data_IF_027356517715
#
_entry.id   IF_027356517715
#
_cell.length_a   1.000
_cell.length_b   1.000
_cell.length_c   1.000
_cell.angle_alpha   90.00
_cell.angle_beta   90.00
_cell.angle_gamma   90.00
#
_symmetry.space_group_name_H-M   'P 1'
#
loop_
_entity.id
_entity.type
_entity.pdbx_description
1 polymer ?
#
# COMPACT_ATOMS: atom_id res chain seq x y z
N UNK A 1 -19.85 26.02 1.52
CA UNK A 1 -21.35 26.01 1.95
C UNK A 1 -21.40 24.40 2.43
N UNK A 2 -20.80 24.20 3.97
CA UNK A 2 -21.39 22.83 4.50
C UNK A 2 -22.20 22.08 3.82
N UNK A 3 -22.28 20.95 3.34
CA UNK A 3 -23.00 20.08 2.63
C UNK A 3 -23.02 18.67 3.29
N UNK A 4 -24.33 18.59 3.89
CA UNK A 4 -25.06 17.20 4.87
C UNK A 4 -25.47 16.47 4.44
N UNK A 5 -25.42 15.37 4.41
CA UNK A 5 -26.76 14.02 4.29
C UNK A 5 -26.95 13.65 5.31
N UNK A 6 -28.34 13.26 5.53
CA UNK A 6 -28.82 12.34 6.56
C UNK A 6 -28.99 11.49 5.84
N UNK A 7 -28.73 9.99 6.38
CA UNK A 7 -29.07 9.11 5.17
C UNK A 7 -29.87 8.61 6.18
N UNK A 8 -30.24 8.57 7.51
CA UNK A 8 -31.08 8.42 8.71
C UNK A 8 -31.26 8.71 9.93
N UNK A 9 -32.25 8.41 10.68
CA UNK A 9 -31.92 9.26 11.92
C UNK A 9 -30.55 8.48 12.65
N UNK A 10 -29.52 7.24 12.21
CA UNK A 10 -28.71 7.08 12.71
C UNK A 10 -27.33 7.18 12.43
N UNK A 11 -27.50 7.59 11.02
CA UNK A 11 -26.26 7.84 10.51
C UNK A 11 -25.85 9.57 9.83
N UNK A 12 -24.82 10.29 10.04
CA UNK A 12 -24.41 11.71 9.70
C UNK A 12 -23.32 11.39 8.56
N UNK A 13 -23.43 12.22 7.73
CA UNK A 13 -22.68 12.38 6.97
C UNK A 13 -22.54 13.71 6.29
N UNK A 14 -21.39 14.71 6.99
CA UNK A 14 -21.21 15.90 7.03
C UNK A 14 -19.33 15.88 5.70
N UNK A 15 -19.74 17.19 4.93
CA UNK A 15 -18.38 17.53 3.72
C UNK A 15 -18.30 18.49 4.18
N UNK A 16 -17.45 19.25 4.79
CA UNK A 16 -16.59 20.53 5.05
C UNK A 16 -16.56 21.44 3.36
N UNK A 17 -17.06 22.78 3.29
CA UNK A 17 -16.36 23.60 2.33
C UNK A 17 -15.16 24.08 2.43
N UNK A 18 -14.37 24.89 1.27
CA UNK A 18 -13.35 25.18 1.17
C UNK A 18 -13.34 26.73 2.39
N UNK A 19 -14.36 26.99 2.78
CA UNK A 19 -14.68 27.98 3.90
C UNK A 19 -14.48 28.07 5.51
N UNK A 20 -13.30 29.21 5.62
CA UNK A 20 -13.12 28.39 7.59
C UNK A 20 -13.94 29.82 7.87
N UNK A 21 -14.85 29.92 7.93
CA UNK A 21 -15.75 31.29 8.92
C UNK A 21 -15.39 30.33 9.94
N UNK A 22 -15.41 31.38 10.61
CA UNK A 22 -16.68 31.51 12.58
C UNK A 22 -17.64 30.75 12.58
N UNK A 23 -18.80 31.39 11.26
CA UNK A 23 -19.99 30.79 11.36
C UNK A 23 -20.16 29.32 10.73
N UNK A 24 -19.00 28.70 9.75
CA UNK A 24 -19.49 27.44 9.48
C UNK A 24 -18.69 26.72 10.82
N UNK A 25 -17.80 26.92 11.31
CA UNK A 25 -17.41 25.99 12.50
C UNK A 25 -18.26 26.03 13.45
N UNK A 26 -19.31 26.92 13.73
CA UNK A 26 -20.31 27.05 15.10
C UNK A 26 -21.32 26.30 14.42
N UNK A 27 -21.56 26.25 12.72
CA UNK A 27 -22.82 25.73 12.35
C UNK A 27 -22.49 23.86 12.19
N UNK A 28 -20.92 23.82 11.78
CA UNK A 28 -20.75 22.29 11.56
C UNK A 28 -20.77 22.00 13.57
N UNK A 29 -20.45 22.47 14.25
CA UNK A 29 -20.62 22.17 15.78
C UNK A 29 -21.85 21.72 16.51
N UNK A 30 -22.54 22.90 15.74
CA UNK A 30 -24.34 22.91 16.31
C UNK A 30 -24.84 21.50 15.81
N UNK A 31 -24.16 21.12 14.37
CA UNK A 31 -25.06 20.22 13.71
C UNK A 31 -24.90 18.76 14.47
N UNK A 32 -23.74 18.32 14.38
CA UNK A 32 -22.96 17.38 15.17
C UNK A 32 -23.57 16.97 16.36
N UNK A 33 -23.44 18.32 17.19
CA UNK A 33 -23.95 18.48 19.28
C UNK A 33 -25.70 17.96 18.34
N UNK A 34 -26.56 18.40 17.48
CA UNK A 34 -27.67 17.65 17.24
C UNK A 34 -28.20 16.44 17.55
N UNK A 35 -27.21 15.70 16.44
CA UNK A 35 -26.64 14.19 16.13
C UNK A 35 -26.55 13.63 16.98
N UNK A 36 -25.90 14.04 17.76
CA UNK A 36 -24.99 13.23 19.40
C UNK A 36 -26.34 13.13 20.30
N UNK A 37 -27.01 14.44 20.21
CA UNK A 37 -28.59 14.55 21.31
C UNK A 37 -29.15 13.21 20.78
N UNK A 38 -29.31 13.44 19.47
CA UNK A 38 -30.09 11.93 18.82
C UNK A 38 -29.82 10.37 18.59
N UNK A 39 -28.42 10.41 19.53
CA UNK A 39 -28.27 9.20 19.95
C UNK A 39 -27.36 7.98 18.60
N UNK A 40 -27.04 9.31 17.26
CA UNK A 40 -26.61 9.30 16.31
C UNK A 40 -25.29 7.80 16.66
N UNK A 41 -25.15 6.51 15.59
CA UNK A 41 -24.65 5.59 16.16
C UNK A 41 -23.20 5.67 14.65
N UNK A 42 -23.68 6.57 13.69
CA UNK A 42 -22.61 6.62 12.17
C UNK A 42 -22.50 8.05 12.61
N UNK A 43 -21.00 8.25 12.31
CA UNK A 43 -20.77 9.44 11.78
C UNK A 43 -19.49 9.88 11.03
N UNK A 44 -19.79 10.01 9.92
CA UNK A 44 -18.78 10.47 8.80
C UNK A 44 -18.44 11.77 8.48
N UNK A 45 -17.18 12.57 8.97
CA UNK A 45 -17.14 13.87 8.46
C UNK A 45 -15.38 14.04 8.06
N UNK A 46 -15.56 14.73 6.85
CA UNK A 46 -14.78 14.66 6.09
C UNK A 46 -14.12 16.60 5.96
N UNK A 47 -12.77 16.73 6.67
CA UNK A 47 -12.62 17.80 6.88
C UNK A 47 -11.37 18.74 5.76
N UNK A 48 -11.75 19.59 5.04
CA UNK A 48 -10.94 20.06 4.03
C UNK A 48 -9.82 21.32 4.56
N UNK A 49 -10.33 21.79 5.20
CA UNK A 49 -8.93 22.48 5.93
C UNK A 49 -8.79 22.43 7.24
N UNK A 50 -7.99 22.92 8.09
CA UNK A 50 -7.78 22.63 9.59
C UNK A 50 -8.83 23.49 10.26
N UNK A 51 -9.74 22.13 10.70
CA UNK A 51 -11.21 22.27 11.95
C UNK A 51 -10.59 22.44 13.24
N UNK A 52 -11.03 22.76 13.85
CA UNK A 52 -10.74 22.11 15.65
C UNK A 52 -11.38 21.12 15.55
N UNK A 53 -11.29 19.99 15.86
CA UNK A 53 -12.37 18.65 16.06
C UNK A 53 -13.46 18.62 17.04
N UNK A 54 -14.95 18.63 16.46
CA UNK A 54 -15.53 18.64 17.15
C UNK A 54 -15.85 17.65 18.57
N UNK A 55 -15.34 18.41 20.02
CA UNK A 55 -15.36 17.46 21.18
C UNK A 55 -16.54 16.68 21.56
N UNK A 56 -17.70 17.12 21.08
CA UNK A 56 -18.50 16.43 21.66
C UNK A 56 -18.62 15.32 21.07
N UNK A 57 -17.63 14.68 19.14
CA UNK A 57 -18.22 13.42 18.72
C UNK A 57 -17.22 12.14 20.28
N UNK A 58 -16.29 12.54 20.84
CA UNK A 58 -15.57 12.54 21.33
C UNK A 58 -16.19 11.80 22.69
N UNK A 59 -17.37 11.96 22.78
CA UNK A 59 -18.28 11.41 24.15
C UNK A 59 -19.22 10.70 23.76
N UNK A 60 -19.36 10.61 22.62
CA UNK A 60 -20.46 10.32 22.36
C UNK A 60 -20.68 8.31 22.65
N UNK A 61 -22.18 8.56 23.54
CA UNK A 61 -22.16 6.92 24.15
C UNK A 61 -22.52 5.81 23.31
N UNK A 62 -23.38 6.21 22.19
CA UNK A 62 -24.23 5.46 21.16
C UNK A 62 -23.00 5.22 19.60
N UNK A 63 -21.83 5.69 19.70
CA UNK A 63 -21.47 6.15 18.65
C UNK A 63 -20.39 4.62 18.36
N UNK A 64 -21.30 3.84 17.39
CA UNK A 64 -20.19 2.76 16.33
C UNK A 64 -19.59 2.74 15.62
N UNK A 65 -20.03 3.65 14.55
CA UNK A 65 -18.49 4.03 13.52
C UNK A 65 -18.40 5.18 13.63
N UNK A 66 -17.30 5.41 13.15
CA UNK A 66 -16.52 7.19 13.48
C UNK A 66 -15.68 6.69 12.20
N UNK A 67 -15.84 7.62 11.03
CA UNK A 67 -14.88 7.53 9.92
C UNK A 67 -14.61 9.35 9.91
N UNK A 68 -13.23 9.68 10.21
CA UNK A 68 -12.84 10.71 9.96
C UNK A 68 -11.70 11.45 8.96
N UNK A 69 -12.11 11.91 8.05
CA UNK A 69 -10.92 12.53 7.10
C UNK A 69 -10.71 13.55 6.70
N UNK A 70 -9.47 14.17 6.02
CA UNK A 70 -8.64 15.26 5.62
C UNK A 70 -8.08 15.85 7.17
N UNK A 71 -8.00 17.25 7.24
CA UNK A 71 -7.68 18.14 8.15
C UNK A 71 -7.56 17.85 9.55
N UNK A 72 -8.41 16.68 9.97
CA UNK A 72 -8.85 16.89 11.38
C UNK A 72 -7.51 16.37 12.42
N UNK A 73 -7.21 17.27 13.38
CA UNK A 73 -6.15 17.35 14.26
C UNK A 73 -7.11 16.58 15.33
N UNK A 74 -6.46 15.58 15.65
CA UNK A 74 -6.25 14.57 17.11
C UNK A 74 -5.89 14.49 18.49
N UNK A 75 -6.23 15.66 19.37
CA UNK A 75 -5.43 16.10 20.58
C UNK A 75 -5.65 15.03 21.57
N UNK A 76 -5.13 15.52 22.81
CA UNK A 76 -4.82 14.52 24.31
C UNK A 76 -6.30 15.49 25.03
N UNK A 77 -7.10 15.00 25.00
CA UNK A 77 -8.52 15.14 25.36
C UNK A 77 -8.52 15.23 26.72
N UNK A 78 -8.87 15.18 27.66
CA UNK A 78 -8.82 14.61 29.13
C UNK A 78 -10.47 13.70 29.71
N UNK A 79 -11.15 14.06 28.21
CA UNK A 79 -12.67 13.96 28.54
C UNK A 79 -12.92 12.67 27.60
N UNK A 80 -12.23 12.23 26.49
CA UNK A 80 -12.30 11.56 25.74
C UNK A 80 -13.03 9.74 26.33
N UNK A 81 -14.31 9.63 25.69
CA UNK A 81 -14.99 8.08 26.00
C UNK A 81 -16.05 8.17 25.32
N UNK A 82 -15.30 6.81 24.45
CA UNK A 82 -16.06 6.01 23.22
C UNK A 82 -16.46 4.60 23.25
N UNK A 83 -17.93 4.48 24.41
CA UNK A 83 -17.68 2.91 25.00
C UNK A 83 -18.62 2.03 23.90
N UNK A 84 -18.68 2.38 23.02
CA UNK A 84 -19.93 1.64 21.85
C UNK A 84 -18.76 1.70 20.81
N UNK A 85 -17.92 2.38 20.43
CA UNK A 85 -17.10 2.50 18.93
C UNK A 85 -16.54 0.99 18.85
N UNK A 86 -17.59 0.73 17.60
CA UNK A 86 -16.31 -0.91 17.05
C UNK A 86 -15.73 -0.46 15.84
N UNK A 87 -15.74 0.38 15.13
CA UNK A 87 -15.36 0.73 13.63
C UNK A 87 -14.27 2.02 14.02
N UNK A 88 -13.43 2.37 13.72
CA UNK A 88 -12.47 3.59 13.79
C UNK A 88 -11.98 3.66 12.03
N UNK A 89 -12.11 4.55 11.35
CA UNK A 89 -11.03 4.82 9.83
C UNK A 89 -10.67 6.32 10.37
N UNK A 90 -9.82 6.50 9.94
CA UNK A 90 -8.91 7.59 9.99
C UNK A 90 -8.20 7.50 8.69
N UNK A 91 -8.35 9.10 8.29
CA UNK A 91 -7.64 9.04 6.47
C UNK A 91 -7.00 11.03 6.62
N UNK A 92 -5.98 10.57 6.45
CA UNK A 92 -5.17 11.79 6.32
C UNK A 92 -5.69 13.50 7.62
N UNK A 93 -5.77 12.31 8.93
CA UNK A 93 -5.85 13.25 10.20
C UNK A 93 -4.23 13.35 10.72
N UNK A 94 -4.34 14.63 11.33
CA UNK A 94 -3.44 14.95 12.09
C UNK A 94 -3.33 14.89 13.14
N UNK A 95 -2.13 14.32 14.41
CA UNK A 95 -1.86 13.52 15.90
C UNK A 95 -1.25 14.84 15.81
N UNK A 96 -1.37 15.55 17.64
CA UNK A 96 -0.74 16.37 18.03
C UNK A 96 0.72 15.63 18.95
N UNK A 97 0.68 14.54 19.03
CA UNK A 97 1.71 13.86 19.78
C UNK A 97 1.54 12.26 19.42
N UNK A 98 2.91 11.82 19.18
CA UNK A 98 3.28 10.20 18.98
C UNK A 98 2.46 9.22 19.92
N UNK A 99 1.88 9.74 21.22
CA UNK A 99 0.71 9.19 22.21
C UNK A 99 -0.23 9.18 21.68
N UNK A 100 -0.78 10.20 20.92
CA UNK A 100 -2.18 10.30 20.48
C UNK A 100 -3.02 9.60 20.08
N UNK A 101 -3.07 8.57 19.03
CA UNK A 101 -3.65 7.53 18.80
C UNK A 101 -3.35 6.54 20.07
N UNK A 102 -2.60 6.16 20.68
CA UNK A 102 -2.91 5.07 21.78
C UNK A 102 -3.43 5.65 22.74
N UNK A 103 -3.61 7.22 23.11
CA UNK A 103 -4.56 7.50 24.08
C UNK A 103 -5.93 7.54 23.43
N UNK A 104 -6.27 7.82 22.13
CA UNK A 104 -7.65 7.60 22.12
C UNK A 104 -7.96 6.17 21.96
N UNK A 105 -7.04 5.49 21.54
CA UNK A 105 -7.24 3.55 21.33
C UNK A 105 -7.61 3.49 22.78
N UNK A 106 -7.59 3.68 23.71
CA UNK A 106 -7.44 3.27 25.01
C UNK A 106 -9.03 3.37 25.63
N UNK A 107 -9.54 4.67 25.19
CA UNK A 107 -10.96 4.99 25.43
C UNK A 107 -11.78 4.35 24.44
N UNK A 108 -11.66 3.53 23.92
CA UNK A 108 -12.86 2.60 22.98
C UNK A 108 -12.53 1.25 23.57
N UNK A 109 -13.59 0.99 24.96
CA UNK A 109 -12.98 -0.48 25.44
C UNK A 109 -14.03 -1.22 24.25
N UNK A 110 -14.34 -1.57 23.14
CA UNK A 110 -15.03 -2.48 22.23
C UNK A 110 -14.76 -2.31 20.35
N UNK A 111 -13.57 -1.31 20.36
CA UNK A 111 -12.99 -1.23 19.35
C UNK A 111 -12.68 -2.72 18.11
N UNK A 112 -13.27 -2.84 17.29
CA UNK A 112 -12.63 -4.23 16.59
C UNK A 112 -11.84 -4.12 15.14
N UNK A 113 -12.47 -2.79 14.95
CA UNK A 113 -12.12 -2.55 13.03
C UNK A 113 -11.22 -1.20 13.44
N UNK A 114 -10.07 -1.08 13.11
CA UNK A 114 -8.89 0.47 12.75
C UNK A 114 -8.59 0.74 11.74
N UNK A 115 -8.82 1.22 10.53
CA UNK A 115 -8.41 1.60 9.44
C UNK A 115 -7.33 3.21 9.41
N UNK A 116 -6.20 2.91 8.94
CA UNK A 116 -5.79 4.01 9.27
C UNK A 116 -5.07 4.51 7.92
N UNK A 117 -5.37 5.56 7.23
CA UNK A 117 -4.47 6.13 6.00
C UNK A 117 -3.64 7.16 6.62
N UNK A 118 -2.79 7.00 6.75
CA UNK A 118 -1.43 8.22 7.12
C UNK A 118 -1.70 9.86 6.36
N UNK A 119 -1.52 10.63 6.78
CA UNK A 119 -1.05 11.67 6.56
C UNK A 119 0.68 12.05 6.68
N UNK A 120 1.31 12.93 6.02
CA UNK A 120 2.17 13.64 6.24
C UNK A 120 2.88 12.88 7.80
N UNK A 121 4.52 12.77 7.32
CA UNK A 121 4.67 11.71 8.59
C UNK A 121 5.73 13.31 9.91
N UNK A 122 4.27 13.63 10.52
CA UNK A 122 4.81 14.49 11.23
C UNK A 122 4.83 13.79 12.79
N UNK A 123 4.99 12.88 12.86
CA UNK A 123 5.41 12.02 14.48
C UNK A 123 6.35 10.85 13.81
N UNK A 124 7.66 11.29 14.48
CA UNK A 124 9.16 10.38 14.69
C UNK A 124 7.95 8.74 15.20
N UNK A 125 7.20 8.58 15.85
CA UNK A 125 6.92 7.04 16.28
C UNK A 125 5.33 6.72 16.07
N UNK A 126 4.64 6.23 15.36
CA UNK A 126 3.15 5.84 15.05
C UNK A 126 2.80 4.83 16.02
N UNK A 127 1.95 4.52 17.23
CA UNK A 127 1.69 3.53 18.00
C UNK A 127 0.31 3.08 18.16
N UNK A 128 0.37 1.83 17.56
CA UNK A 128 -1.22 1.21 17.05
C UNK A 128 -1.23 -0.13 18.60
N UNK A 129 -1.51 0.71 19.73
CA UNK A 129 -2.19 -0.38 21.17
C UNK A 129 -3.50 -0.51 21.59
N UNK A 130 -3.95 -1.70 21.42
CA UNK A 130 -5.14 -2.24 21.63
C UNK A 130 -5.26 -3.99 22.15
N UNK A 131 -5.77 -3.86 22.87
CA UNK A 131 -6.47 -5.71 23.59
C UNK A 131 -7.86 -5.90 22.65
N UNK A 132 -8.71 -4.97 21.74
CA UNK A 132 -9.93 -5.55 21.39
C UNK A 132 -9.96 -5.21 19.79
N UNK A 133 -8.75 -4.75 19.26
CA UNK A 133 -8.91 -4.67 18.01
C UNK A 133 -8.51 -6.08 17.34
N UNK A 134 -9.36 -6.81 16.42
CA UNK A 134 -9.32 -7.76 15.60
C UNK A 134 -9.16 -7.44 14.21
N UNK A 135 -9.10 -6.54 13.93
CA UNK A 135 -8.91 -6.34 12.51
C UNK A 135 -7.97 -4.59 12.00
N UNK A 136 -6.91 -4.84 11.79
CA UNK A 136 -6.33 -3.72 11.18
C UNK A 136 -6.39 -3.86 9.67
N UNK A 137 -6.07 -1.90 9.10
CA UNK A 137 -5.59 -1.67 7.67
C UNK A 137 -4.87 -0.21 8.39
N UNK A 138 -4.04 -0.75 8.02
CA UNK A 138 -2.63 0.86 7.82
C UNK A 138 -2.14 0.87 6.33
N UNK A 139 -2.44 1.74 5.66
CA UNK A 139 -1.91 2.79 4.55
C UNK A 139 -1.29 3.96 4.99
N UNK A 140 -0.06 3.57 4.07
CA UNK A 140 1.22 4.89 4.37
C UNK A 140 1.09 5.02 2.84
N UNK A 141 0.48 5.13 2.01
CA UNK A 141 0.81 5.74 0.83
C UNK A 141 1.04 7.66 0.42
N UNK A 142 1.91 7.81 -0.37
CA UNK A 142 1.91 9.35 -0.31
C UNK A 142 2.01 9.01 -1.64
N UNK A 143 0.86 10.13 -1.93
CA UNK A 143 0.49 10.86 -3.19
C UNK A 143 1.90 11.88 -3.40
N UNK A 144 2.97 11.77 -3.70
CA UNK A 144 3.55 13.11 -4.40
C UNK A 144 5.14 13.10 -4.01
N UNK A 145 5.51 13.12 -5.24
CA UNK A 145 7.46 12.31 -5.11
C UNK A 145 8.33 13.52 -4.42
N UNK A 146 7.81 13.74 -3.23
CA UNK A 146 8.62 14.37 -2.38
C UNK A 146 8.91 13.48 -1.44
N UNK A 147 10.59 12.53 -1.82
CA UNK A 147 11.25 11.93 -1.29
C UNK A 147 11.75 12.74 -0.08
N UNK A 148 10.73 12.74 1.17
CA UNK A 148 11.13 13.75 2.15
C UNK A 148 11.26 12.66 3.61
N UNK A 149 12.95 12.10 3.83
CA UNK A 149 13.67 11.69 4.44
C UNK A 149 12.80 11.14 5.98
N UNK A 150 12.39 9.81 5.31
CA UNK A 150 11.45 8.80 6.34
C UNK A 150 12.59 8.61 7.81
N UNK A 151 11.82 9.23 9.12
CA UNK A 151 12.07 8.78 10.18
C UNK A 151 11.40 7.96 11.11
N UNK A 152 9.77 7.90 10.73
CA UNK A 152 9.02 7.19 11.41
C UNK A 152 8.99 5.83 11.10
N UNK A 153 8.50 5.33 12.85
CA UNK A 153 8.80 4.19 13.36
C UNK A 153 7.46 3.48 13.41
N UNK A 154 6.80 2.44 12.68
CA UNK A 154 5.59 2.30 12.95
C UNK A 154 5.37 1.19 14.11
N UNK A 155 4.63 1.02 15.36
CA UNK A 155 4.35 0.10 16.48
C UNK A 155 3.00 -0.57 16.66
N UNK A 156 2.79 -2.01 16.07
CA UNK A 156 1.90 -2.39 15.93
C UNK A 156 1.95 -3.54 17.77
N UNK A 157 1.16 -2.80 18.31
CA UNK A 157 0.86 -4.17 19.52
C UNK A 157 -0.82 -4.47 19.77
N UNK A 158 -0.73 -5.34 19.00
CA UNK A 158 -2.46 -5.79 19.35
C UNK A 158 -2.97 -7.11 19.31
N UNK A 159 -2.71 -7.96 20.34
CA UNK A 159 -2.44 -9.22 20.74
C UNK A 159 -3.49 -10.51 20.06
N UNK A 160 -5.18 -9.60 19.98
CA UNK A 160 -5.76 -10.29 19.63
C UNK A 160 -6.44 -10.38 18.16
N UNK A 161 -5.39 -9.52 17.30
CA UNK A 161 -5.55 -8.88 15.94
C UNK A 161 -5.19 -10.57 15.24
N UNK A 162 -6.75 -10.38 14.50
CA UNK A 162 -6.93 -11.77 13.33
C UNK A 162 -6.59 -11.70 12.12
N UNK A 163 -6.48 -9.61 11.77
CA UNK A 163 -6.23 -9.77 10.11
C UNK A 163 -5.44 -8.61 10.17
N UNK A 164 -4.76 -8.06 9.33
CA UNK A 164 -3.71 -7.70 9.05
C UNK A 164 -3.37 -6.74 8.12
N UNK A 165 -3.45 -5.55 7.65
CA UNK A 165 -3.30 -4.92 6.31
C UNK A 165 -2.42 -4.11 6.17
N UNK A 166 -1.24 -4.00 5.58
CA UNK A 166 -0.16 -2.69 5.79
C UNK A 166 0.47 -2.47 4.68
N UNK A 167 -0.07 -1.17 4.34
CA UNK A 167 0.53 -0.76 2.74
C UNK A 167 1.67 0.41 3.17
N UNK A 168 2.85 -0.27 3.04
CA UNK A 168 3.51 0.87 4.02
C UNK A 168 5.62 0.81 3.33
N UNK A 169 5.58 1.85 2.10
CA UNK A 169 7.23 2.13 1.48
C UNK A 169 7.87 3.06 2.21
N UNK A 170 7.24 3.60 3.15
CA UNK A 170 7.52 5.18 3.60
C UNK A 170 7.74 5.32 4.94
N UNK A 171 7.62 3.97 6.16
CA UNK A 171 8.23 4.17 7.62
C UNK A 171 9.29 3.67 7.45
N UNK A 172 10.27 3.66 8.17
CA UNK A 172 11.60 3.54 8.36
C UNK A 172 11.81 2.14 8.94
N UNK A 173 10.62 1.55 9.74
CA UNK A 173 11.12 0.72 10.74
C UNK A 173 9.38 0.54 10.84
N UNK A 174 9.17 -1.08 10.86
CA UNK A 174 7.76 -1.49 11.16
C UNK A 174 7.71 -2.69 12.18
N UNK A 175 7.43 -2.60 13.42
CA UNK A 175 7.28 -3.23 14.56
C UNK A 175 6.58 -3.84 14.77
N UNK A 176 6.07 -5.29 14.87
CA UNK A 176 5.24 -5.69 15.57
C UNK A 176 5.63 -6.72 17.40
N UNK A 177 4.21 -6.69 17.81
CA UNK A 177 4.01 -7.42 19.48
C UNK A 177 3.81 -8.55 18.94
N UNK A 178 3.90 -9.33 19.89
CA UNK A 178 3.63 -10.81 20.00
C UNK A 178 2.02 -10.80 19.04
N UNK A 179 1.95 -11.33 17.63
CA UNK A 179 0.68 -11.58 16.82
C UNK A 179 0.31 -12.62 17.29
N UNK A 180 0.23 -13.67 18.09
CA UNK A 180 -0.44 -15.00 18.28
C UNK A 180 -1.85 -15.35 17.58
N UNK A 181 -2.52 -14.44 18.04
CA UNK A 181 -4.34 -14.21 17.21
C UNK A 181 -4.44 -14.30 15.69
N UNK A 182 -3.09 -13.89 14.88
CA UNK A 182 -3.21 -13.42 13.55
C UNK A 182 -3.66 -14.34 12.58
N UNK A 183 -4.46 -14.72 11.97
CA UNK A 183 -4.84 -15.74 10.95
C UNK A 183 -4.76 -15.33 9.17
N UNK A 184 -4.85 -13.92 9.34
CA UNK A 184 -4.17 -13.36 7.65
C UNK A 184 -3.71 -12.48 8.21
N UNK A 185 -2.59 -11.89 6.91
CA UNK A 185 -1.92 -10.48 6.63
C UNK A 185 -1.81 -10.28 5.63
N UNK A 186 -1.81 -9.07 4.88
CA UNK A 186 -1.80 -8.64 3.26
C UNK A 186 -0.94 -7.31 3.43
N UNK A 187 0.76 -7.96 3.23
CA UNK A 187 1.78 -7.26 3.16
C UNK A 187 2.48 -6.28 2.12
N UNK A 188 2.20 -5.03 2.11
CA UNK A 188 2.85 -4.72 0.44
C UNK A 188 3.81 -3.35 1.20
N UNK A 189 4.74 -3.70 0.60
CA UNK A 189 6.10 -2.59 0.90
C UNK A 189 6.69 -2.26 0.13
N UNK A 190 6.44 -2.85 -1.09
CA UNK A 190 7.13 -2.72 -2.88
C UNK A 190 6.64 -1.14 -3.15
N UNK A 191 5.96 0.29 -2.70
CA UNK A 191 5.32 1.47 -3.24
C UNK A 191 4.98 0.97 -4.63
N UNK A 192 5.06 0.17 -5.45
CA UNK A 192 4.42 0.01 -7.03
C UNK A 192 2.76 -0.31 -6.59
N UNK A 193 1.84 0.97 -7.08
CA UNK A 193 0.31 0.44 -7.36
C UNK A 193 0.17 -0.83 -7.39
N UNK A 194 -0.79 -1.43 -6.46
CA UNK A 194 -2.07 -2.60 -6.99
C UNK A 194 -2.91 -2.03 -8.63
N UNK A 195 -2.91 -0.81 -9.69
CA UNK A 195 -3.36 -0.75 -10.64
C UNK A 195 -3.47 -0.95 -11.25
N UNK A 196 -2.48 -2.76 -11.53
CA UNK A 196 -2.17 -3.60 -12.71
C UNK A 196 -3.53 -4.81 -12.22
N UNK A 197 -4.04 -4.75 -11.65
CA UNK A 197 -5.20 -5.71 -11.45
C UNK A 197 -6.43 -5.62 -11.65
N UNK A 198 -6.80 -5.50 -13.17
CA UNK A 198 -7.69 -5.23 -13.95
C UNK A 198 -9.08 -6.45 -13.02
N UNK A 199 -9.80 -5.25 -12.37
CA UNK A 199 -11.25 -5.93 -12.39
C UNK A 199 -12.03 -5.89 -12.99
N UNK A 200 -11.89 -6.99 -13.98
CA UNK A 200 -13.67 -7.45 -14.87
C UNK A 200 -14.10 -8.13 -14.20
N UNK A 201 -15.04 -7.14 -13.97
CA UNK A 201 -16.10 -7.78 -13.62
C UNK A 201 -17.05 -8.33 -14.98
N UNK A 202 -16.86 -9.32 -14.89
CA UNK A 202 -18.04 -10.40 -15.39
C UNK A 202 -19.09 -9.63 -15.64
N UNK A 203 -19.28 -8.96 -16.86
CA UNK A 203 -20.70 -8.61 -17.62
C UNK A 203 -20.93 -9.41 -18.90
N UNK A 204 -21.36 -10.70 -18.54
CA UNK A 204 -21.99 -11.43 -20.01
C UNK A 204 -23.79 -10.93 -19.49
N UNK A 205 -23.96 -10.26 -20.51
CA UNK A 205 -25.54 -10.07 -21.17
C UNK A 205 -25.41 -9.85 -22.67
N UNK A 206 -25.16 -10.26 -22.95
CA UNK A 206 -26.28 -10.88 -24.53
C UNK A 206 -26.35 -9.54 -25.43
N UNK A 207 -25.83 -9.55 -26.62
CA UNK A 207 -26.02 -8.76 -27.81
C UNK A 207 -27.21 -9.14 -27.95
N UNK A 208 -28.03 -7.61 -28.53
CA UNK A 208 -28.55 -7.46 -30.01
C UNK A 208 -29.22 -6.22 -30.24
N UNK A 209 -28.48 -5.75 -31.28
CA UNK A 209 -29.26 -5.25 -32.92
C UNK A 209 -29.34 -3.74 -32.81
N UNK A 210 -28.76 -3.33 -33.92
CA UNK A 210 -29.11 -2.00 -34.82
C UNK A 210 -28.74 -0.92 -35.14
N UNK A 211 -27.63 -0.40 -36.09
CA UNK A 211 -27.62 -0.06 -37.30
C UNK A 211 -28.33 1.23 -37.28
N UNK A 212 -27.73 2.43 -37.59
CA UNK A 212 -27.41 2.79 -39.16
C UNK A 212 -26.17 4.00 -39.04
N UNK A 213 -25.57 3.68 -40.19
CA UNK A 213 -24.54 4.59 -41.05
C UNK A 213 -24.70 6.81 -41.13
N UNK A 214 -23.24 7.00 -41.40
CA UNK A 214 -23.31 7.97 -42.53
C UNK A 214 -23.29 9.56 -42.33
N UNK A 215 -22.56 10.42 -42.47
CA UNK A 215 -21.58 10.37 -43.44
C UNK A 215 -20.76 12.17 -43.26
N UNK A 216 -19.59 12.63 -43.93
CA UNK A 216 -19.90 13.77 -44.35
C UNK A 216 -19.20 15.07 -43.38
N UNK A 217 -17.53 14.68 -43.87
CA UNK A 217 -17.31 16.53 -44.89
C UNK A 217 -17.03 17.51 -43.75
N UNK A 218 -15.45 17.83 -43.78
CA UNK A 218 -15.20 18.90 -44.36
C UNK A 218 -13.74 20.10 -44.39
N UNK A 219 -13.44 20.55 -45.41
CA UNK A 219 -12.41 20.80 -45.66
C UNK A 219 -10.87 21.03 -44.93
N UNK A 220 -9.65 20.50 -45.27
CA UNK A 220 -8.53 21.47 -46.67
C UNK A 220 -8.19 23.13 -46.13
N UNK A 221 -6.42 23.18 -46.25
CA UNK A 221 -5.88 23.71 -46.97
C UNK A 221 -4.80 24.66 -46.41
N UNK A 222 -3.61 24.57 -47.32
CA UNK A 222 -2.28 25.14 -47.18
C UNK A 222 -2.23 26.46 -46.78
N UNK A 223 -1.22 26.84 -45.87
CA UNK A 223 -0.34 28.70 -47.11
C UNK A 223 0.94 28.98 -46.14
N UNK A 224 1.72 28.31 -46.37
CA UNK A 224 3.43 28.84 -46.06
C UNK A 224 3.26 30.66 -46.58
N UNK A 225 3.72 31.69 -45.83
CA UNK A 225 4.68 32.82 -46.47
C UNK A 225 5.71 33.14 -45.53
N UNK A 226 6.66 33.46 -46.37
CA UNK A 226 7.51 34.02 -45.00
C UNK A 226 8.58 35.71 -45.51
N UNK A 227 9.19 36.28 -44.47
CA UNK A 227 9.93 37.18 -44.48
C UNK A 227 9.48 38.65 -44.91
N UNK A 228 10.55 39.03 -44.15
CA UNK A 228 10.82 40.47 -44.01
C UNK A 228 10.90 42.15 -43.47
N UNK A 229 11.80 42.25 -42.55
CA UNK A 229 12.21 43.43 -42.38
C UNK A 229 11.68 45.00 -42.20
N UNK A 230 12.94 45.66 -41.52
CA UNK A 230 13.25 46.87 -41.19
C UNK A 230 12.70 47.53 -39.66
N UNK A 231 14.09 47.60 -38.92
CA UNK A 231 14.69 48.85 -38.82
C UNK A 231 14.12 50.21 -38.32
N UNK A 232 14.69 50.36 -37.00
CA UNK A 232 15.80 51.89 -36.80
C UNK A 232 14.80 52.61 -35.76
N UNK A 233 15.67 52.99 -35.18
CA UNK A 233 16.18 54.18 -34.68
C UNK A 233 15.41 54.82 -32.94
N UNK A 234 15.59 55.12 -31.97
CA UNK A 234 17.12 56.17 -31.64
C UNK A 234 16.87 56.67 -30.23
N UNK A 235 18.00 57.18 -29.40
CA UNK A 235 17.79 58.18 -28.26
C UNK A 235 17.29 58.00 -27.30
N UNK A 236 18.13 57.82 -26.12
CA UNK A 236 19.29 58.56 -25.50
C UNK A 236 18.11 59.32 -24.44
N UNK A 237 18.69 59.75 -23.20
CA UNK A 237 20.25 59.64 -22.34
C UNK A 237 19.60 60.11 -20.67
N UNK A 238 20.81 60.10 -19.83
CA UNK A 238 21.21 60.82 -18.68
C UNK A 238 19.87 60.97 -17.22
N UNK A 239 20.36 60.43 -16.14
CA UNK A 239 20.70 60.98 -15.32
C UNK A 239 21.36 60.10 -13.78
N UNK A 240 22.07 60.18 -13.49
CA UNK A 240 22.88 59.33 -12.77
C UNK A 240 22.36 60.43 -11.13
N UNK A 241 22.46 59.93 -10.04
CA UNK A 241 22.51 60.10 -8.58
C UNK A 241 23.07 58.88 -7.50
N UNK A 242 24.39 58.95 -7.20
CA UNK A 242 25.23 58.47 -6.13
C UNK A 242 24.26 57.83 -4.94
N UNK A 243 23.99 56.16 -4.09
CA UNK A 243 25.17 56.23 -3.09
C UNK A 243 24.65 54.75 -2.83
N UNK A 244 26.40 54.17 -2.02
CA UNK A 244 26.78 53.15 -1.80
C UNK A 244 26.14 51.96 -1.34
N UNK A 245 25.97 51.27 -1.35
CA UNK A 245 26.38 49.64 -0.67
C UNK A 245 25.45 49.33 0.38
N UNK A 246 24.69 47.83 -0.01
CA UNK A 246 25.17 46.69 1.06
C UNK A 246 24.95 45.64 -0.15
N UNK A 247 26.13 44.62 -0.62
CA UNK A 247 25.57 42.99 -1.01
C UNK A 247 25.02 42.62 -0.46
N UNK A 248 23.80 42.08 -0.86
CA UNK A 248 22.83 40.63 -0.40
C UNK A 248 22.65 39.85 -1.85
N UNK A 249 23.42 39.31 -1.71
CA UNK A 249 23.87 37.66 -3.37
C UNK A 249 22.35 36.81 -2.84
N UNK A 250 21.01 37.55 -2.87
CA UNK A 250 20.18 36.28 -3.11
C UNK A 250 19.63 35.82 -4.50
N UNK A 251 20.64 35.32 -5.27
CA UNK A 251 20.65 34.36 -6.35
C UNK A 251 20.17 32.55 -5.68
N UNK A 252 19.26 32.56 -5.17
CA UNK A 252 18.11 31.40 -5.31
C UNK A 252 18.51 30.60 -7.10
N UNK A 253 19.42 30.12 -6.45
CA UNK A 253 19.82 29.52 -8.37
C UNK A 253 19.52 27.98 -7.76
N UNK A 254 17.58 27.79 -7.83
CA UNK A 254 17.60 26.47 -8.18
C UNK A 254 17.96 25.94 -8.28
N UNK A 255 18.43 24.59 -7.86
CA UNK A 255 19.33 23.42 -8.23
C UNK A 255 18.64 22.97 -9.85
N UNK A 256 18.80 22.66 -10.61
CA UNK A 256 18.26 22.02 -11.95
C UNK A 256 17.39 20.31 -11.44
N UNK A 257 16.05 20.62 -11.38
CA UNK A 257 15.24 19.97 -11.28
C UNK A 257 14.74 18.29 -11.76
N UNK A 258 16.20 18.30 -12.59
CA UNK A 258 16.58 16.68 -13.52
C UNK A 258 17.91 16.17 -12.69
N UNK A 259 18.55 16.70 -11.83
CA UNK A 259 20.20 16.02 -11.36
C UNK A 259 19.67 15.38 -10.17
N UNK A 260 18.49 15.22 -9.80
CA UNK A 260 18.15 14.19 -8.24
C UNK A 260 17.34 12.63 -8.60
N UNK A 261 17.78 12.46 -10.24
CA UNK A 261 16.69 11.25 -10.14
C UNK A 261 17.66 10.09 -10.59
N UNK A 262 17.67 8.53 -9.86
CA UNK A 262 18.46 7.73 -10.13
C UNK A 262 19.40 7.63 -8.63
N UNK A 263 19.55 8.25 -8.00
CA UNK A 263 20.99 7.68 -6.65
C UNK A 263 19.68 7.60 -5.87
N UNK A 264 20.03 5.61 -5.78
CA UNK A 264 19.58 4.75 -4.73
C UNK A 264 20.27 5.50 -3.84
N UNK A 265 19.06 5.12 -2.30
CA UNK A 265 19.46 5.96 -0.88
C UNK A 265 20.67 5.44 -0.33
N UNK A 266 21.25 5.68 0.70
CA UNK A 266 22.90 5.67 1.25
C UNK A 266 22.68 4.65 1.58
N UNK A 267 23.83 3.36 1.37
CA UNK A 267 23.82 2.41 2.11
C UNK A 267 23.54 1.57 3.68
N UNK A 268 24.08 2.61 3.91
CA UNK A 268 23.28 2.29 5.49
C UNK A 268 22.18 2.64 5.82
N UNK A 269 21.30 3.42 5.37
CA UNK A 269 19.54 3.14 5.46
C UNK A 269 19.44 2.32 4.52
N UNK A 270 20.33 1.98 3.88
CA UNK A 270 19.22 0.33 3.12
C UNK A 270 19.44 -1.07 3.77
N UNK A 271 20.63 -1.15 4.77
CA UNK A 271 20.69 -1.81 5.39
C UNK A 271 19.94 -1.91 6.79
N UNK A 272 19.74 -1.27 7.16
CA UNK A 272 18.97 -0.64 8.12
C UNK A 272 16.95 -1.09 8.02
N UNK A 273 16.56 -0.97 6.84
CA UNK A 273 15.76 -1.27 6.39
C UNK A 273 15.39 -2.36 6.53
N UNK A 274 16.20 -2.99 5.82
CA UNK A 274 16.22 -4.88 5.43
C UNK A 274 16.44 -5.20 7.05
N UNK A 275 16.48 -5.20 8.15
CA UNK A 275 16.41 -5.77 8.79
C UNK A 275 15.30 -5.92 9.76
N UNK A 276 14.53 -4.66 9.55
CA UNK A 276 13.30 -4.00 10.51
C UNK A 276 12.30 -4.82 9.45
N UNK A 277 12.69 -5.02 7.89
CA UNK A 277 11.79 -6.02 7.48
C UNK A 277 11.37 -7.36 8.02
N UNK A 278 13.18 -8.25 7.65
CA UNK A 278 12.89 -8.86 8.16
C UNK A 278 12.63 -9.09 9.50
N UNK A 279 12.50 -8.87 10.72
CA UNK A 279 12.07 -8.77 11.89
C UNK A 279 10.53 -8.40 11.87
N UNK A 280 10.01 -7.47 10.63
CA UNK A 280 8.29 -7.44 10.86
C UNK A 280 7.84 -8.67 10.06
N UNK A 281 8.84 -9.30 9.29
CA UNK A 281 7.89 -10.47 8.42
C UNK A 281 8.07 -11.49 9.38
N UNK A 282 8.81 -11.85 10.11
CA UNK A 282 9.12 -13.04 11.44
C UNK A 282 8.14 -12.78 12.32
N UNK A 283 7.67 -11.06 12.92
CA UNK A 283 6.63 -11.33 13.49
C UNK A 283 5.55 -12.05 13.14
N UNK A 284 5.16 -12.28 11.74
CA UNK A 284 3.94 -13.16 10.70
C UNK A 284 4.14 -14.35 11.17
N UNK A 285 4.68 -15.14 11.69
CA UNK A 285 4.82 -16.51 11.75
C UNK A 285 3.62 -16.79 12.29
N UNK A 286 2.78 -16.78 12.75
CA UNK A 286 1.53 -17.20 12.96
C UNK A 286 0.63 -17.79 12.01
N UNK A 287 0.48 -16.78 10.96
CA UNK A 287 -0.54 -16.52 9.96
C UNK A 287 -0.52 -18.26 9.30
N UNK A 288 -1.90 -17.75 8.69
CA UNK A 288 -2.26 -19.58 7.91
C UNK A 288 -2.28 -18.45 6.26
N UNK A 289 -2.73 -17.54 5.95
CA UNK A 289 -3.14 -16.69 5.29
C UNK A 289 -1.90 -15.53 4.84
N UNK A 290 -1.22 -15.65 4.36
CA UNK A 290 -0.06 -14.29 4.01
C UNK A 290 0.28 -13.77 2.24
N UNK A 291 -0.21 -12.34 2.06
CA UNK A 291 0.16 -11.87 1.16
C UNK A 291 1.15 -10.91 1.44
N UNK A 292 2.57 -11.31 0.86
CA UNK A 292 3.41 -10.41 0.87
C UNK A 292 4.62 -9.89 0.02
N UNK A 293 4.62 -8.32 -0.28
CA UNK A 293 5.27 -7.77 -0.93
C UNK A 293 6.41 -7.16 -0.35
N UNK A 294 7.54 -7.45 -0.56
CA UNK A 294 9.32 -6.59 0.01
C UNK A 294 9.75 -6.04 -0.46
N UNK A 295 9.05 -5.18 -2.21
CA UNK A 295 9.92 -4.45 -2.78
C UNK A 295 11.91 -4.34 -3.09
N UNK A 296 12.01 -3.59 -3.36
CA UNK A 296 13.73 -4.16 -3.50
C UNK A 296 14.24 -3.76 -2.14
N UNK A 297 14.44 -4.43 -1.37
CA UNK A 297 15.91 -4.70 -0.01
C UNK A 297 17.10 -5.25 -0.88
N UNK A 298 17.95 -4.40 -0.02
CA UNK A 298 19.32 -4.67 0.00
C UNK A 298 19.69 -5.73 1.00
N UNK A 299 19.27 -7.35 1.25
CA UNK A 299 19.30 -7.64 2.69
C UNK A 299 20.78 -8.18 2.03
N UNK A 300 21.84 -8.28 2.82
CA UNK A 300 22.77 -8.76 3.23
C UNK A 300 22.40 -10.63 2.85
N UNK A 301 23.03 -10.87 2.50
CA UNK A 301 23.53 -13.12 2.93
C UNK A 301 23.61 -13.02 4.48
N UNK A 302 23.93 -12.72 5.17
CA UNK A 302 24.44 -12.76 6.62
C UNK A 302 22.96 -12.73 7.40
N UNK A 303 22.43 -11.45 7.27
CA UNK A 303 21.16 -10.92 7.89
C UNK A 303 20.42 -12.03 7.56
N UNK A 304 19.62 -12.22 6.37
CA UNK A 304 18.94 -12.77 5.82
C UNK A 304 19.07 -14.64 6.68
N UNK A 305 20.18 -15.47 6.55
CA UNK A 305 21.03 -16.43 7.23
C UNK A 305 20.53 -16.22 8.65
N UNK A 306 20.66 -15.17 9.26
CA UNK A 306 19.86 -14.71 10.64
C UNK A 306 19.15 -14.80 10.93
N UNK A 307 17.90 -14.82 9.75
CA UNK A 307 16.38 -14.84 10.03
C UNK A 307 15.64 -16.19 10.00
N UNK A 308 15.16 -16.59 11.37
CA UNK A 308 14.94 -17.61 11.92
C UNK A 308 13.09 -17.54 11.94
N UNK A 309 12.29 -17.59 11.74
CA UNK A 309 11.21 -17.47 11.20
C UNK A 309 10.25 -19.05 10.82
N UNK A 310 9.52 -19.64 12.30
CA UNK A 310 8.83 -20.68 11.37
C UNK A 310 7.50 -21.03 11.29
N UNK A 311 6.96 -20.89 9.84
CA UNK A 311 5.69 -20.80 9.41
C UNK A 311 4.84 -21.98 9.33
N UNK A 312 4.52 -22.44 10.57
CA UNK A 312 4.17 -24.16 10.81
C UNK A 312 2.23 -23.91 10.61
N UNK A 313 1.61 -22.57 10.81
CA UNK A 313 0.39 -22.70 10.21
C UNK A 313 0.11 -22.42 9.05
N UNK A 314 0.91 -22.02 8.04
CA UNK A 314 0.37 -21.03 7.25
C UNK A 314 -0.05 -22.04 5.42
N UNK A 315 -0.59 -21.63 5.03
CA UNK A 315 -1.85 -22.90 4.21
C UNK A 315 -1.49 -22.07 2.95
N UNK A 316 -2.24 -20.52 2.60
CA UNK A 316 -1.24 -19.91 1.35
C UNK A 316 -0.33 -19.30 1.66
N UNK A 317 0.50 -19.09 0.73
CA UNK A 317 1.36 -17.73 0.39
C UNK A 317 1.29 -17.39 -1.23
N UNK A 318 1.13 -15.96 -0.97
CA UNK A 318 0.99 -14.89 -1.94
C UNK A 318 2.30 -13.80 -1.88
N UNK A 319 3.81 -14.45 -2.68
CA UNK A 319 4.96 -13.50 -2.47
C UNK A 319 5.19 -12.96 -4.14
N UNK A 320 5.34 -11.58 -3.56
CA UNK A 320 6.28 -10.82 -4.60
C UNK A 320 7.56 -10.44 -4.03
N UNK A 321 8.45 -10.34 -4.49
CA UNK A 321 9.73 -10.06 -3.48
C UNK A 321 11.38 -10.61 -4.05
N UNK A 322 12.14 -10.90 -2.94
CA UNK A 322 13.47 -10.90 -3.71
C UNK A 322 13.13 -12.85 -3.42
N UNK A 323 13.46 -13.66 -4.43
CA UNK A 323 13.32 -15.22 -4.34
C UNK A 323 13.72 -15.97 -3.46
N UNK A 324 15.06 -15.50 -2.63
CA UNK A 324 15.44 -15.88 -1.10
C UNK A 324 14.22 -16.28 0.27
N UNK A 325 13.29 -15.63 -0.33
CA UNK A 325 12.49 -16.17 1.03
C UNK A 325 11.92 -17.69 0.77
N UNK A 326 11.67 -17.96 -1.46
CA UNK A 326 10.57 -18.90 -1.45
C UNK A 326 10.89 -20.44 -0.58
N UNK A 327 12.65 -20.51 -0.80
CA UNK A 327 13.18 -21.76 -0.14
C UNK A 327 12.79 -21.95 1.46
N UNK A 328 12.92 -20.85 1.87
CA UNK A 328 12.90 -20.68 3.62
C UNK A 328 11.25 -20.99 3.97
N UNK A 329 10.46 -20.06 2.97
CA UNK A 329 9.19 -20.46 3.39
C UNK A 329 8.69 -21.81 3.24
N UNK A 330 9.15 -22.57 2.45
CA UNK A 330 9.12 -23.74 1.62
C UNK A 330 9.68 -24.71 2.71
N UNK A 331 10.37 -24.56 3.53
CA UNK A 331 11.54 -25.10 4.32
C UNK A 331 10.64 -24.84 5.49
N UNK A 332 9.82 -23.82 5.68
CA UNK A 332 9.37 -23.89 7.36
C UNK A 332 8.06 -23.67 7.50
N UNK A 333 7.33 -23.85 6.61
CA UNK A 333 5.83 -23.98 6.15
C UNK A 333 5.10 -25.55 5.58
N UNK A 334 5.48 -26.32 6.32
CA UNK A 334 5.25 -27.74 6.45
C UNK A 334 3.51 -28.32 5.87
N UNK A 335 3.05 -27.40 6.47
CA UNK A 335 1.10 -27.40 5.80
C UNK A 335 0.84 -26.43 4.95
N UNK A 336 1.63 -25.71 4.49
CA UNK A 336 1.76 -24.85 2.60
C UNK A 336 1.15 -26.09 1.66
N UNK A 337 -0.60 -25.36 1.43
CA UNK A 337 -1.06 -25.95 0.24
C UNK A 337 -1.01 -25.42 -0.76
N UNK A 338 -1.03 -24.21 -0.82
CA UNK A 338 -1.05 -23.30 -1.83
C UNK A 338 -0.16 -22.03 -1.71
N UNK A 339 0.93 -22.09 -3.23
CA UNK A 339 2.23 -20.72 -3.05
C UNK A 339 1.41 -20.58 -4.91
N UNK A 340 1.52 -18.98 -4.66
CA UNK A 340 1.66 -17.86 -5.64
C UNK A 340 2.84 -16.69 -5.53
N UNK A 341 3.56 -17.27 -7.01
CA UNK A 341 4.33 -16.34 -6.86
C UNK A 341 4.36 -15.07 -7.94
N UNK A 342 4.11 -14.42 -7.78
CA UNK A 342 4.65 -12.74 -8.96
C UNK A 342 6.04 -13.13 -9.32
N UNK A 343 6.33 -13.18 -10.63
CA UNK A 343 7.91 -13.10 -10.97
C UNK A 343 7.85 -11.77 -11.28
N UNK A 344 8.62 -10.97 -10.08
CA UNK A 344 8.68 -9.44 -9.84
C UNK A 344 10.11 -9.09 -9.69
N UNK A 345 10.74 -8.38 -10.80
CA UNK A 345 11.92 -7.56 -10.91
C UNK A 345 13.15 -8.17 -11.22
N UNK A 346 13.83 -7.59 -12.19
CA UNK A 346 15.00 -7.57 -13.01
C UNK A 346 16.53 -7.83 -11.99
N UNK A 347 16.48 -6.93 -10.82
CA UNK A 347 17.23 -6.95 -10.11
C UNK A 347 17.54 -7.49 -9.10
N UNK A 348 16.24 -8.59 -8.61
CA UNK A 348 16.28 -9.30 -7.49
C UNK A 348 17.26 -10.78 -7.36
N UNK A 349 18.09 -10.87 -6.48
CA UNK A 349 18.68 -12.07 -5.82
C UNK A 349 17.95 -13.74 -6.64
N UNK A 350 18.46 -14.44 -6.69
CA UNK A 350 18.05 -15.51 -7.57
C UNK A 350 17.83 -16.46 -6.64
N UNK A 351 16.11 -17.53 -7.32
CA UNK A 351 16.36 -18.83 -6.50
C UNK A 351 17.57 -19.29 -6.12
N UNK A 352 17.65 -20.34 -5.35
CA UNK A 352 18.24 -21.29 -4.72
C UNK A 352 17.73 -22.34 -4.34
N UNK A 353 18.01 -23.16 -4.71
CA UNK A 353 17.44 -24.45 -4.90
C UNK A 353 17.96 -25.20 -3.27
N UNK A 354 16.66 -25.78 -2.57
CA UNK A 354 17.12 -26.15 -1.13
C UNK A 354 17.94 -27.53 -1.20
N UNK A 355 18.88 -27.49 -0.33
CA UNK A 355 19.69 -28.82 -0.18
C UNK A 355 18.85 -29.82 -0.07
N UNK A 356 17.62 -29.92 0.68
CA UNK A 356 16.84 -31.21 1.10
C UNK A 356 14.97 -30.70 0.53
N UNK A 357 14.75 -31.81 0.21
CA UNK A 357 12.94 -31.78 -0.36
C UNK A 357 12.05 -31.18 0.82
N UNK A 358 11.90 -29.99 1.41
CA UNK A 358 10.87 -29.61 2.09
C UNK A 358 9.50 -30.35 1.93
N UNK A 359 9.22 -31.08 3.33
CA UNK A 359 7.96 -32.06 3.33
C UNK A 359 7.07 -31.42 3.07
N UNK A 360 6.89 -29.63 3.21
CA UNK A 360 4.94 -29.51 2.20
C UNK A 360 4.98 -29.89 0.73
N UNK A 361 6.11 -29.78 0.13
CA UNK A 361 6.26 -30.50 -1.16
C UNK A 361 5.45 -31.84 -1.70
N UNK A 362 5.93 -32.59 -0.38
CA UNK A 362 5.51 -34.11 -0.05
C UNK A 362 4.28 -34.63 -0.15
N UNK A 363 3.70 -33.61 0.91
CA UNK A 363 2.59 -34.12 2.30
C UNK A 363 1.45 -33.28 1.76
N UNK A 364 1.52 -31.69 1.20
CA UNK A 364 0.61 -30.76 1.35
C UNK A 364 0.50 -29.62 0.10
N UNK A 365 1.65 -29.35 -0.60
CA UNK A 365 1.44 -28.58 -1.52
C UNK A 365 0.41 -28.78 -2.68
N UNK A 366 -0.65 -28.55 -3.01
CA UNK A 366 -1.61 -28.64 -4.01
C UNK A 366 -1.93 -28.29 -5.43
N UNK A 367 -1.69 -26.20 -5.07
CA UNK A 367 -1.95 -25.72 -5.68
C UNK A 367 -0.60 -24.76 -6.00
N UNK A 368 -0.06 -24.51 -7.02
CA UNK A 368 1.29 -23.88 -7.51
C UNK A 368 0.89 -22.68 -8.44
N UNK A 369 1.26 -21.55 -8.58
CA UNK A 369 0.99 -20.35 -9.22
C UNK A 369 1.98 -19.35 -9.26
N UNK A 370 2.11 -19.14 -11.01
CA UNK A 370 3.48 -18.23 -11.07
C UNK A 370 2.74 -16.86 -12.13
N UNK A 371 2.50 -15.97 -11.60
CA UNK A 371 1.85 -14.85 -11.96
C UNK A 371 3.01 -14.19 -13.12
N UNK A 372 2.77 -12.88 -13.73
CA UNK A 372 3.92 -12.47 -14.69
C UNK A 372 4.85 -13.22 -15.70
N UNK A 373 5.00 -14.11 -15.55
CA UNK A 373 6.19 -15.18 -15.79
C UNK A 373 7.13 -14.38 -17.05
N UNK A 374 8.08 -14.54 -17.28
CA UNK A 374 9.10 -13.90 -18.09
C UNK A 374 9.80 -14.68 -18.81
N UNK A 375 9.93 -16.27 -18.83
CA UNK A 375 10.64 -17.49 -19.19
C UNK A 375 12.01 -17.29 -18.96
N UNK A 376 12.18 -16.34 -17.50
CA UNK A 376 13.84 -16.28 -17.00
C UNK A 376 14.41 -17.56 -16.46
N UNK A 377 15.70 -17.46 -16.25
CA UNK A 377 16.14 -18.69 -16.02
C UNK A 377 15.64 -19.47 -14.47
N UNK A 378 15.74 -18.78 -14.03
CA UNK A 378 15.61 -18.49 -12.32
C UNK A 378 14.25 -19.19 -11.80
N UNK A 379 12.87 -18.62 -13.31
CA UNK A 379 11.82 -18.68 -12.94
C UNK A 379 11.59 -20.74 -13.35
N UNK A 380 12.46 -20.71 -14.17
CA UNK A 380 12.49 -22.20 -15.37
C UNK A 380 12.88 -23.15 -14.21
N UNK A 381 14.26 -22.39 -13.35
CA UNK A 381 15.08 -23.95 -12.27
C UNK A 381 13.90 -23.67 -11.04
N UNK A 382 12.83 -22.65 -10.80
CA UNK A 382 11.80 -23.16 -9.51
C UNK A 382 10.52 -24.04 -10.40
N UNK A 383 10.14 -23.78 -11.38
CA UNK A 383 9.75 -24.73 -11.88
C UNK A 383 9.88 -26.20 -12.02
N UNK A 384 10.92 -26.38 -12.48
CA UNK A 384 11.34 -27.28 -12.84
C UNK A 384 11.62 -28.01 -11.38
N UNK A 385 12.54 -27.46 -9.93
CA UNK A 385 12.60 -27.85 -9.16
C UNK A 385 11.17 -28.19 -7.93
N UNK A 386 9.87 -27.60 -8.25
CA UNK A 386 8.88 -27.94 -7.70
C UNK A 386 8.34 -29.09 -8.72
N UNK A 387 7.93 -28.84 -9.48
CA UNK A 387 7.65 -30.13 -10.79
C UNK A 387 8.43 -31.52 -10.49
N UNK A 388 9.83 -31.73 -9.87
CA UNK A 388 10.37 -32.93 -9.37
C UNK A 388 10.09 -33.39 -8.46
N UNK A 389 9.88 -32.79 -7.46
CA UNK A 389 9.66 -33.09 -6.33
C UNK A 389 8.32 -32.97 -5.41
N UNK A 390 7.23 -32.52 -5.57
CA UNK A 390 5.81 -32.38 -5.89
C UNK A 390 5.20 -33.14 -6.04
N UNK A 391 4.87 -34.33 -4.99
CA UNK A 391 4.05 -35.09 -4.98
C UNK A 391 2.61 -35.17 -4.86
N UNK A 392 1.75 -34.45 -4.17
CA UNK A 392 0.76 -34.59 -4.42
C UNK A 392 -0.10 -32.79 -4.91
N UNK A 393 1.11 -32.54 -5.74
CA UNK A 393 0.66 -31.39 -6.53
C UNK A 393 -0.58 -32.09 -7.51
N UNK A 394 -1.68 -30.64 -7.42
CA UNK A 394 -2.53 -31.28 -8.15
C UNK A 394 -2.71 -30.03 -9.67
N UNK A 395 -2.40 -29.04 -9.35
CA UNK A 395 -2.26 -27.93 -10.62
C UNK A 395 -1.24 -26.96 -10.28
N UNK A 396 -0.51 -26.81 -11.64
CA UNK A 396 0.02 -25.51 -11.86
C UNK A 396 -0.17 -24.56 -12.60
N UNK A 397 -0.57 -23.42 -12.56
CA UNK A 397 -0.80 -22.63 -12.56
C UNK A 397 0.36 -21.55 -13.48
N UNK A 398 0.85 -21.33 -14.73
CA UNK A 398 1.75 -20.33 -15.36
C UNK A 398 1.18 -19.24 -16.13
N UNK A 399 0.82 -17.84 -15.65
CA UNK A 399 0.72 -16.67 -16.32
C UNK A 399 1.60 -16.18 -17.09
N UNK A 400 1.60 -15.86 -18.07
CA UNK A 400 2.52 -15.11 -18.95
C UNK A 400 2.44 -13.85 -18.75
N UNK A 401 3.48 -13.24 -18.49
CA UNK A 401 3.49 -11.71 -18.56
C UNK A 401 2.39 -11.22 -19.82
N UNK A 402 1.88 -10.10 -19.65
CA UNK A 402 0.84 -9.52 -20.64
C UNK A 402 1.20 -8.77 -22.11
N UNK A 403 2.91 -8.41 -21.39
CA UNK A 403 3.66 -7.00 -22.53
C UNK A 403 4.87 -8.06 -22.28
N UNK A 404 5.71 -7.92 -23.96
CA UNK A 404 6.77 -8.45 -24.15
C UNK A 404 7.03 -9.83 -24.63
N UNK A 405 6.50 -10.86 -24.52
CA UNK A 405 6.88 -12.12 -24.84
C UNK A 405 6.10 -12.66 -25.89
N UNK A 406 6.37 -13.18 -26.71
CA UNK A 406 6.35 -13.26 -28.26
C UNK A 406 5.85 -15.02 -27.91
N UNK A 407 4.63 -15.42 -29.14
CA UNK A 407 3.63 -16.53 -28.74
C UNK A 407 4.37 -17.43 -29.35
N UNK A 408 5.54 -17.63 -29.81
CA UNK A 408 6.58 -18.58 -30.30
C UNK A 408 7.25 -18.83 -29.21
N UNK A 409 7.54 -18.47 -28.28
CA UNK A 409 8.54 -17.89 -27.04
C UNK A 409 7.43 -18.72 -26.13
N UNK A 410 6.37 -18.36 -26.07
CA UNK A 410 5.30 -19.05 -25.21
C UNK A 410 5.17 -20.40 -25.30
N UNK A 411 5.48 -20.33 -27.02
CA UNK A 411 4.73 -22.09 -27.03
C UNK A 411 5.85 -23.07 -26.79
N UNK A 412 7.27 -22.64 -27.12
CA UNK A 412 8.51 -23.40 -26.60
C UNK A 412 8.56 -23.47 -25.35
N UNK A 413 8.36 -22.36 -24.64
CA UNK A 413 8.60 -22.52 -22.96
C UNK A 413 7.04 -23.48 -22.22
N UNK A 414 5.78 -23.89 -22.95
CA UNK A 414 5.15 -24.67 -22.80
C UNK A 414 5.64 -26.01 -23.21
N UNK A 415 5.73 -26.18 -24.34
CA UNK A 415 6.70 -27.56 -24.31
C UNK A 415 7.94 -28.00 -23.61
N UNK A 416 8.82 -27.69 -23.34
CA UNK A 416 10.36 -27.46 -22.50
C UNK A 416 9.06 -28.14 -20.72
N UNK A 417 8.25 -27.17 -20.20
CA UNK A 417 7.99 -26.96 -19.20
C UNK A 417 6.94 -28.10 -18.72
N UNK A 418 5.95 -29.01 -20.09
CA UNK A 418 5.28 -29.95 -20.36
C UNK A 418 5.87 -31.33 -20.05
N UNK A 419 7.78 -30.91 -21.13
CA UNK A 419 8.30 -32.23 -21.17
C UNK A 419 9.32 -32.60 -19.40
N UNK A 420 8.99 -31.66 -18.27
CA UNK A 420 9.80 -32.20 -16.93
C UNK A 420 9.04 -33.43 -16.12
N UNK A 421 10.25 -33.88 -15.68
CA UNK A 421 9.59 -34.96 -14.93
C UNK A 421 8.94 -34.56 -14.12
N UNK A 422 7.49 -35.10 -13.52
CA UNK A 422 6.32 -34.31 -12.48
C UNK A 422 6.58 -35.54 -11.30
N UNK A 423 6.83 -35.47 -10.37
CA UNK A 423 6.40 -35.94 -8.78
C UNK A 423 5.31 -36.48 -8.60
N UNK A 424 4.64 -35.78 -9.09
CA UNK A 424 2.68 -35.72 -8.90
C UNK A 424 2.31 -36.33 -10.70
N UNK A 425 2.27 -37.61 -10.72
CA UNK A 425 1.72 -37.69 -12.38
C UNK A 425 0.60 -37.60 -12.60
N UNK A 426 -0.42 -37.14 -11.64
CA UNK A 426 -1.77 -36.09 -12.02
C UNK A 426 -1.71 -34.75 -12.31
N UNK A 427 -0.77 -34.34 -11.68
CA UNK A 427 -0.64 -32.81 -12.25
C UNK A 427 -0.84 -32.32 -13.14
N UNK A 428 -2.09 -31.52 -13.58
CA UNK A 428 -2.55 -30.46 -14.26
C UNK A 428 -1.58 -29.50 -14.77
N UNK A 429 -0.92 -28.65 -15.76
CA UNK A 429 -0.17 -27.99 -15.71
C UNK A 429 -1.27 -26.91 -16.95
N UNK A 430 -2.01 -25.59 -16.21
CA UNK A 430 -2.16 -24.53 -17.25
C UNK A 430 -1.66 -23.41 -17.17
N UNK A 431 -1.71 -22.83 -18.32
CA UNK A 431 -1.25 -21.57 -19.40
C UNK A 431 -1.63 -20.76 -19.77
N UNK A 432 -1.45 -19.18 -18.92
CA UNK A 432 -2.37 -18.44 -19.07
C UNK A 432 -1.75 -17.37 -19.94
#
# INVERSE_FOLDING_TARGET
MLRYKVENMNALQLFSDKDDTESSRSKLTAIIQDAVNRNVKEIYLFLNISYTFPRCILNCKTLVSLRLSGYADITNDDDVWLPCLKKLFLDYVGYESEGTLSYLLSHCPVLEELTINRSYPDVDCFVVSSRTINRLILDSCFYGHFYVKNRSTVKIDAPELRYLKVYDFASKDVKVGSLTSLVEADVNLDGEDEDDFDYHVDASVEDDDNDVSDDDDDDSVEGNGSDDDTADDDDDDVSDDDDAQVEGDDNDHFPDENALNNEAPPVEMRVLYARSVLEFVGGLCNVKYLRLSTGWMNVSDSEFAAWAANYNNLIKLEFRGDWRFIPNFLETADNLQVLRISTGYKHMKHWIEPNQVPQCLSTHLRTVRFDDFEIAEAEMSIITYILRNAKVLKRMEIHFKSDGIDLKKKSEAFNIISSFKRGSVGCMLDFH
#
